data_IF_553938555666
#
_entry.id   IF_553938555666
#
_cell.length_a   1.000
_cell.length_b   1.000
_cell.length_c   1.000
_cell.angle_alpha   90.00
_cell.angle_beta   90.00
_cell.angle_gamma   90.00
#
_symmetry.space_group_name_H-M   'P 1'
#
loop_
_entity.id
_entity.type
_entity.pdbx_description
1 polymer ?
#
# COMPACT_ATOMS: atom_id res chain seq x y z
N UNK A 1 -33.41 25.64 -26.85
CA UNK A 1 -32.89 24.74 -26.91
C UNK A 1 -31.76 25.21 -26.75
N UNK A 2 -30.62 25.12 -25.74
CA UNK A 2 -29.60 25.55 -24.88
C UNK A 2 -29.26 24.58 -23.66
N UNK A 3 -30.00 23.88 -23.42
CA UNK A 3 -29.54 23.27 -21.97
C UNK A 3 -29.33 22.08 -21.95
N UNK A 4 -29.19 21.14 -23.07
CA UNK A 4 -29.07 19.98 -23.03
C UNK A 4 -27.90 19.44 -23.35
N UNK A 5 -26.62 20.42 -23.34
CA UNK A 5 -25.20 20.32 -23.92
C UNK A 5 -24.76 20.34 -22.61
N UNK A 6 -25.07 21.34 -21.65
CA UNK A 6 -24.30 21.38 -20.09
C UNK A 6 -24.82 19.89 -18.68
N UNK A 7 -25.60 19.48 -19.21
CA UNK A 7 -26.33 18.71 -18.23
C UNK A 7 -25.61 17.33 -19.04
N UNK A 8 -25.46 16.91 -19.92
CA UNK A 8 -24.46 15.79 -20.79
C UNK A 8 -23.05 15.95 -20.61
N UNK A 9 -22.71 17.20 -20.12
CA UNK A 9 -21.10 17.48 -20.25
C UNK A 9 -21.34 17.22 -18.26
N UNK A 10 -21.90 17.22 -17.63
CA UNK A 10 -21.52 17.26 -15.92
C UNK A 10 -22.37 16.03 -15.77
N UNK A 11 -22.50 15.46 -16.20
CA UNK A 11 -23.10 13.84 -16.39
C UNK A 11 -21.57 13.08 -16.81
N UNK A 12 -20.93 13.76 -17.68
CA UNK A 12 -19.94 12.84 -18.02
C UNK A 12 -18.55 13.18 -16.99
N UNK A 13 -18.17 14.05 -16.61
CA UNK A 13 -17.25 14.53 -16.02
C UNK A 13 -17.11 13.88 -14.48
N UNK A 14 -19.17 14.01 -13.93
CA UNK A 14 -18.96 13.07 -12.74
C UNK A 14 -18.76 11.35 -12.88
N UNK A 15 -19.39 10.66 -13.62
CA UNK A 15 -19.03 9.50 -14.87
C UNK A 15 -17.36 9.35 -14.64
N UNK A 16 -16.70 10.49 -15.28
CA UNK A 16 -15.03 10.45 -15.21
C UNK A 16 -14.54 10.63 -14.31
N UNK A 17 -15.01 10.92 -13.11
CA UNK A 17 -14.48 11.19 -11.54
C UNK A 17 -14.91 10.13 -11.06
N UNK A 18 -15.62 9.45 -10.74
CA UNK A 18 -15.81 8.58 -10.39
C UNK A 18 -14.92 6.86 -11.02
N UNK A 19 -14.86 6.82 -12.38
CA UNK A 19 -13.68 5.89 -12.46
C UNK A 19 -12.70 6.19 -12.04
N UNK A 20 -12.05 7.53 -11.70
CA UNK A 20 -10.50 7.76 -11.32
C UNK A 20 -10.15 7.61 -9.87
N UNK A 21 -11.68 8.13 -9.16
CA UNK A 21 -11.93 7.95 -7.82
C UNK A 21 -12.30 6.51 -7.40
N UNK A 22 -12.59 5.92 -8.05
CA UNK A 22 -13.35 4.55 -7.87
C UNK A 22 -13.64 3.89 -9.26
N UNK A 23 -14.33 2.81 -8.75
CA UNK A 23 -14.54 1.27 -10.10
C UNK A 23 -15.89 2.02 -10.99
N UNK A 24 -16.00 3.43 -10.95
CA UNK A 24 -17.55 3.71 -11.67
C UNK A 24 -18.33 3.97 -10.67
N UNK A 25 -19.45 4.16 -11.21
CA UNK A 25 -21.28 4.70 -10.88
C UNK A 25 -22.25 4.18 -11.22
N UNK A 26 -23.31 3.71 -10.72
CA UNK A 26 -24.65 3.55 -11.15
C UNK A 26 -25.12 4.58 -11.78
N UNK A 27 -26.41 4.36 -12.86
CA UNK A 27 -27.16 5.51 -12.91
C UNK A 27 -27.58 6.72 -11.92
N UNK A 28 -28.05 5.38 -11.25
CA UNK A 28 -28.87 6.41 -9.56
C UNK A 28 -28.04 6.90 -8.65
N UNK A 29 -26.81 6.72 -8.98
CA UNK A 29 -25.28 7.32 -8.48
C UNK A 29 -25.03 8.84 -8.65
N UNK A 30 -25.15 8.15 -10.36
CA UNK A 30 -25.08 9.87 -11.16
C UNK A 30 -26.01 10.54 -10.86
N UNK A 31 -26.89 10.56 -11.05
CA UNK A 31 -28.54 11.12 -10.96
C UNK A 31 -28.13 11.96 -9.68
N UNK A 32 -27.90 11.34 -8.34
CA UNK A 32 -27.68 12.39 -7.28
C UNK A 32 -26.40 13.41 -7.18
N UNK A 33 -25.34 12.26 -7.74
CA UNK A 33 -23.89 13.41 -7.76
C UNK A 33 -23.72 14.48 -8.95
N UNK A 34 -24.73 14.36 -9.63
CA UNK A 34 -25.26 15.85 -10.76
C UNK A 34 -25.95 16.99 -10.00
N UNK A 35 -26.46 16.83 -8.68
CA UNK A 35 -27.45 17.51 -8.03
C UNK A 35 -25.58 18.54 -7.13
N UNK A 36 -24.75 17.93 -7.20
CA UNK A 36 -24.03 18.56 -6.49
C UNK A 36 -22.78 19.75 -7.49
N UNK A 37 -21.97 20.50 -6.87
CA UNK A 37 -21.08 20.87 -7.57
C UNK A 37 -19.80 19.79 -7.40
N UNK A 38 -18.84 20.14 -8.25
CA UNK A 38 -18.07 18.65 -8.70
C UNK A 38 -16.64 18.92 -7.56
N UNK A 39 -16.66 20.48 -7.08
CA UNK A 39 -15.86 20.18 -5.82
C UNK A 39 -15.71 19.88 -4.46
N UNK A 40 -17.36 20.03 -4.31
CA UNK A 40 -18.02 19.19 -3.39
C UNK A 40 -17.76 17.82 -2.97
N UNK A 41 -17.98 17.33 -4.39
CA UNK A 41 -18.06 15.83 -5.14
C UNK A 41 -16.42 15.22 -4.40
N UNK A 42 -15.81 15.99 -5.23
CA UNK A 42 -14.02 15.30 -4.89
C UNK A 42 -13.69 15.93 -3.42
N UNK A 43 -14.08 16.71 -2.70
CA UNK A 43 -14.04 16.86 -1.33
C UNK A 43 -14.42 15.77 -0.49
N UNK A 44 -15.80 15.41 -1.18
CA UNK A 44 -16.40 13.96 -0.18
C UNK A 44 -15.73 12.79 -0.31
N UNK A 45 -15.04 12.88 -1.54
CA UNK A 45 -14.46 11.62 -1.86
C UNK A 45 -13.12 11.67 -1.25
N UNK A 46 -11.99 12.29 -1.35
CA UNK A 46 -10.88 12.67 -0.67
C UNK A 46 -11.32 12.55 0.74
N UNK A 47 -11.97 13.17 1.57
CA UNK A 47 -12.54 13.11 2.93
C UNK A 47 -13.19 11.91 3.20
N UNK A 48 -13.36 10.73 2.82
CA UNK A 48 -14.44 9.44 3.11
C UNK A 48 -14.78 9.28 4.69
N UNK A 49 -15.56 9.19 5.19
CA UNK A 49 -16.49 8.91 6.48
C UNK A 49 -16.04 7.76 6.82
N UNK A 50 -16.35 6.89 8.08
CA UNK A 50 -16.65 6.04 8.13
C UNK A 50 -16.85 4.62 7.30
N UNK A 51 -16.23 3.88 7.16
CA UNK A 51 -17.36 2.79 5.82
C UNK A 51 -17.79 1.93 6.70
N UNK A 52 -19.71 1.58 6.50
CA UNK A 52 -20.22 0.94 7.04
C UNK A 52 -19.64 -0.25 6.51
N UNK A 53 -18.86 -1.04 5.75
CA UNK A 53 -18.23 -1.91 5.46
C UNK A 53 -18.68 -3.15 6.19
N UNK A 54 -18.87 -4.16 5.78
CA UNK A 54 -18.97 -5.71 6.21
C UNK A 54 -17.84 -6.01 7.12
N UNK A 55 -17.62 -6.14 7.92
CA UNK A 55 -16.22 -6.55 8.71
C UNK A 55 -15.70 -7.78 8.04
N UNK A 56 -14.56 -8.19 8.18
CA UNK A 56 -13.94 -9.56 7.58
C UNK A 56 -14.46 -10.50 9.05
N UNK A 57 -14.56 -10.11 10.11
CA UNK A 57 -15.07 -11.11 10.94
C UNK A 57 -16.76 -11.56 10.83
N UNK A 58 -17.45 -10.60 10.15
CA UNK A 58 -18.96 -11.03 10.05
C UNK A 58 -18.85 -11.88 8.51
N UNK A 59 -18.25 -11.59 7.55
CA UNK A 59 -17.94 -12.31 5.90
C UNK A 59 -17.37 -13.91 6.60
N UNK A 60 -16.17 -13.79 7.29
CA UNK A 60 -15.97 -14.84 8.20
C UNK A 60 -16.68 -15.98 8.45
N UNK A 61 -17.78 -15.43 8.76
CA UNK A 61 -18.72 -16.09 9.77
C UNK A 61 -19.86 -16.71 8.77
N UNK A 62 -20.29 -16.21 7.57
CA UNK A 62 -20.85 -16.96 6.59
C UNK A 62 -20.22 -17.21 5.57
N UNK A 63 -18.82 -17.57 5.62
CA UNK A 63 -18.01 -18.27 4.49
C UNK A 63 -16.55 -19.04 5.29
N UNK A 64 -17.35 -19.90 5.49
CA UNK A 64 -16.44 -21.22 6.57
C UNK A 64 -15.46 -21.77 5.70
N UNK A 65 -15.51 -21.76 4.06
CA UNK A 65 -14.32 -22.05 3.70
C UNK A 65 -13.26 -21.18 3.04
N UNK A 66 -13.37 -20.05 4.12
CA UNK A 66 -12.29 -18.57 4.38
C UNK A 66 -11.40 -19.32 5.02
N UNK A 67 -11.87 -19.92 6.06
CA UNK A 67 -10.95 -20.55 7.25
C UNK A 67 -9.50 -21.29 6.60
N UNK A 68 -9.76 -21.60 5.81
CA UNK A 68 -8.58 -22.72 4.99
C UNK A 68 -7.53 -22.22 4.41
N UNK A 69 -6.60 -22.29 5.18
CA UNK A 69 -5.43 -21.47 4.73
C UNK A 69 -4.80 -21.50 3.75
N UNK A 70 -5.38 -22.55 2.58
CA UNK A 70 -4.74 -23.54 1.75
C UNK A 70 -5.42 -22.16 0.47
N UNK A 71 -6.09 -20.97 0.61
CA UNK A 71 -6.92 -20.47 -0.31
C UNK A 71 -6.43 -18.87 -0.83
N UNK A 72 -5.06 -18.49 -1.19
CA UNK A 72 -4.75 -17.37 -2.14
C UNK A 72 -5.68 -16.93 -2.94
N UNK A 73 -6.73 -17.63 -3.59
CA UNK A 73 -8.06 -16.78 -4.09
C UNK A 73 -8.80 -16.38 -3.61
N UNK A 74 -8.60 -16.43 -2.10
CA UNK A 74 -9.68 -16.65 -1.16
C UNK A 74 -9.96 -14.61 -1.19
N UNK A 75 -8.87 -14.12 -0.96
CA UNK A 75 -8.10 -12.92 -0.40
C UNK A 75 -8.84 -12.06 -1.32
N UNK A 76 -8.24 -12.45 -2.83
CA UNK A 76 -8.67 -11.80 -4.02
C UNK A 76 -10.47 -11.62 -4.43
N UNK A 77 -10.56 -12.88 -3.80
CA UNK A 77 -12.53 -12.68 -4.11
C UNK A 77 -13.13 -11.80 -3.20
N UNK A 78 -12.47 -11.76 -1.43
CA UNK A 78 -12.78 -10.79 -0.32
C UNK A 78 -12.42 -9.53 -1.40
N UNK A 79 -11.28 -9.17 -1.71
CA UNK A 79 -11.03 -7.82 -2.26
C UNK A 79 -11.96 -7.25 -2.95
N UNK A 80 -11.72 -7.96 -4.32
CA UNK A 80 -12.91 -8.15 -5.20
C UNK A 80 -14.48 -7.53 -4.78
N UNK A 81 -15.21 -8.66 -3.86
CA UNK A 81 -16.56 -8.39 -3.82
C UNK A 81 -16.32 -6.59 -2.75
N UNK A 82 -15.23 -6.57 -1.85
CA UNK A 82 -14.94 -5.23 -1.52
C UNK A 82 -15.14 -3.88 -2.32
N UNK A 83 -14.38 -4.11 -3.43
CA UNK A 83 -14.27 -3.04 -4.64
C UNK A 83 -15.88 -2.69 -5.17
N UNK A 84 -16.75 -3.98 -5.05
CA UNK A 84 -18.22 -3.55 -5.84
C UNK A 84 -18.87 -3.20 -4.88
N UNK A 85 -18.93 -2.96 -3.47
CA UNK A 85 -20.03 -3.31 -2.80
C UNK A 85 -19.27 -1.87 -1.60
N UNK A 86 -18.13 -1.34 -1.92
CA UNK A 86 -18.32 -0.16 -1.13
C UNK A 86 -18.43 0.91 -0.96
N UNK A 87 -18.75 1.57 0.10
CA UNK A 87 -19.57 3.16 0.09
C UNK A 87 -18.25 4.17 -0.21
N UNK A 88 -16.80 3.18 0.26
CA UNK A 88 -15.98 4.49 0.74
C UNK A 88 -14.66 4.13 -0.96
N UNK A 89 -14.59 4.27 -2.23
CA UNK A 89 -14.07 3.41 -3.38
C UNK A 89 -12.74 3.81 -3.53
N UNK A 90 -12.82 4.88 -2.72
CA UNK A 90 -11.06 5.63 -3.24
C UNK A 90 -10.28 4.65 -2.15
N UNK A 91 -10.72 4.20 -1.06
CA UNK A 91 -9.83 3.50 -0.60
C UNK A 91 -9.45 2.27 -0.55
N UNK A 92 -10.83 1.51 -1.43
CA UNK A 92 -10.16 0.42 -2.06
C UNK A 92 -9.19 0.40 -3.44
N UNK A 93 -9.39 1.75 -3.98
CA UNK A 93 -8.73 2.59 -5.54
C UNK A 93 -7.09 2.81 -4.75
N UNK A 94 -7.11 3.45 -3.66
CA UNK A 94 -5.65 3.61 -3.22
C UNK A 94 -5.04 2.32 -2.68
N UNK A 95 -5.66 1.69 -2.09
CA UNK A 95 -5.19 0.11 -1.76
C UNK A 95 -4.96 -0.47 -2.83
N UNK A 96 -5.34 -0.80 -4.09
CA UNK A 96 -4.98 -1.26 -5.41
C UNK A 96 -3.78 -0.91 -5.92
N UNK A 97 -3.53 0.65 -6.01
CA UNK A 97 -2.72 1.80 -5.97
C UNK A 97 -1.61 1.18 -5.42
N UNK A 98 -1.58 1.16 -4.06
CA UNK A 98 -0.43 0.65 -3.38
C UNK A 98 0.18 -0.82 -3.35
N UNK A 99 -0.88 -1.51 -4.13
CA UNK A 99 -0.57 -2.93 -4.02
C UNK A 99 0.07 -3.30 -5.38
N UNK A 100 -0.02 -2.37 -6.35
CA UNK A 100 0.55 -2.64 -7.83
C UNK A 100 1.78 -1.77 -7.41
N UNK A 101 2.56 -1.01 -6.68
CA UNK A 101 3.64 -0.61 -6.38
C UNK A 101 4.64 -1.25 -5.30
N UNK A 102 3.75 -1.66 -3.99
CA UNK A 102 4.37 -2.44 -3.32
C UNK A 102 3.98 -4.05 -3.18
N UNK A 103 3.86 -4.20 -4.43
CA UNK A 103 3.63 -6.08 -5.08
C UNK A 103 4.08 -7.14 -4.09
N UNK A 104 3.09 -8.08 -3.21
CA UNK A 104 3.41 -9.13 -2.59
C UNK A 104 2.94 -10.40 -3.35
N UNK A 105 2.82 -11.60 -3.23
CA UNK A 105 2.48 -12.44 -3.94
C UNK A 105 2.60 -13.83 -3.45
N UNK A 106 0.97 -14.18 -2.90
CA UNK A 106 0.72 -15.47 -2.63
C UNK A 106 1.88 -16.86 -2.78
N UNK A 107 2.43 -17.18 -3.88
CA UNK A 107 3.12 -17.89 -4.17
C UNK A 107 4.22 -18.11 -3.01
N UNK A 108 4.90 -16.76 -3.08
CA UNK A 108 6.28 -16.76 -1.67
C UNK A 108 5.81 -16.80 -0.30
N UNK A 109 4.71 -15.64 -0.35
CA UNK A 109 4.33 -15.67 1.52
C UNK A 109 3.72 -17.06 1.74
N UNK A 110 2.74 -17.42 1.24
CA UNK A 110 2.09 -18.87 1.42
C UNK A 110 1.28 -18.71 2.79
N UNK A 111 0.51 -16.87 2.91
CA UNK A 111 -0.11 -16.83 4.05
C UNK A 111 -1.21 -15.80 3.46
N UNK A 112 -2.10 -16.40 3.09
CA UNK A 112 -3.25 -15.66 2.76
C UNK A 112 -4.24 -14.48 3.87
N UNK A 113 -3.70 -14.51 5.00
CA UNK A 113 -4.03 -13.95 6.26
C UNK A 113 -3.21 -12.70 5.88
N UNK A 114 -1.96 -12.89 6.59
CA UNK A 114 -1.17 -11.51 5.99
C UNK A 114 -1.40 -10.65 4.75
N UNK A 115 -1.57 -11.24 3.61
CA UNK A 115 -1.68 -10.70 2.53
C UNK A 115 -3.31 -9.75 2.79
N UNK A 116 -4.25 -10.24 3.31
CA UNK A 116 -5.13 -9.36 3.62
C UNK A 116 -5.14 -8.50 4.35
N UNK A 117 -4.32 -8.78 5.73
CA UNK A 117 -4.14 -7.73 6.46
C UNK A 117 -2.97 -6.49 5.48
N UNK A 118 -2.38 -6.91 4.64
CA UNK A 118 -1.43 -6.24 3.98
C UNK A 118 -2.71 -5.23 3.32
N UNK A 119 -3.60 -5.59 3.00
CA UNK A 119 -4.38 -4.77 1.45
C UNK A 119 -5.26 -3.85 2.94
N UNK A 120 -5.71 -4.43 4.36
CA UNK A 120 -6.30 -3.30 5.20
C UNK A 120 -5.18 -2.38 5.60
N UNK A 121 -3.94 -3.01 5.52
CA UNK A 121 -3.30 -1.83 6.03
C UNK A 121 -3.30 -0.75 4.38
N UNK A 122 -3.18 -0.80 3.88
CA UNK A 122 -3.25 0.21 2.23
C UNK A 122 -4.35 0.86 2.36
N UNK A 123 -5.49 0.49 3.31
CA UNK A 123 -6.74 1.22 2.89
C UNK A 123 -6.67 2.22 3.88
N UNK A 124 -5.99 1.95 5.37
CA UNK A 124 -6.08 2.67 6.07
C UNK A 124 -4.85 3.83 6.42
N UNK A 125 -3.76 3.47 5.46
CA UNK A 125 -2.58 4.90 5.06
C UNK A 125 -2.39 5.20 4.05
N UNK A 126 -3.55 4.68 3.31
CA UNK A 126 -2.93 4.85 1.82
C UNK A 126 -3.31 6.12 1.07
N UNK A 127 -4.20 7.00 2.16
CA UNK A 127 -4.54 8.44 1.66
C UNK A 127 -3.76 9.53 2.55
N UNK A 128 -3.27 8.69 3.59
CA UNK A 128 -2.38 9.68 4.58
C UNK A 128 -0.60 9.30 3.95
N UNK A 129 0.24 10.00 4.95
CA UNK A 129 1.27 10.80 4.50
C UNK A 129 2.09 9.49 4.32
N UNK A 130 3.36 9.65 2.99
CA UNK A 130 4.14 8.28 2.51
C UNK A 130 5.35 7.53 3.44
N UNK A 131 5.35 8.59 4.48
CA UNK A 131 6.47 8.42 5.54
C UNK A 131 5.87 6.71 6.70
N UNK A 132 4.60 7.66 6.93
CA UNK A 132 3.62 6.81 7.64
C UNK A 132 3.07 4.91 7.35
N UNK A 133 2.94 5.32 5.79
CA UNK A 133 2.96 4.07 5.04
C UNK A 133 4.07 3.41 4.87
N UNK A 134 5.00 3.85 4.66
CA UNK A 134 6.04 2.95 4.25
C UNK A 134 6.98 2.28 5.58
N UNK A 135 6.84 2.88 6.57
CA UNK A 135 6.93 2.65 7.71
C UNK A 135 6.05 1.28 8.29
N UNK A 136 4.95 1.52 8.05
CA UNK A 136 3.92 0.65 8.19
C UNK A 136 4.15 -0.71 7.32
N UNK A 137 4.59 -0.44 6.02
CA UNK A 137 4.90 -1.56 4.78
C UNK A 137 6.26 -2.06 5.34
N UNK A 138 7.08 -1.86 6.04
CA UNK A 138 8.49 -2.42 6.40
C UNK A 138 7.78 -3.26 7.77
N UNK A 139 7.23 -3.13 8.51
CA UNK A 139 6.88 -3.93 9.37
C UNK A 139 5.58 -4.90 9.15
N UNK A 140 5.61 -4.65 8.14
CA UNK A 140 4.60 -6.09 7.26
C UNK A 140 4.61 -7.24 7.56
N UNK A 141 4.30 -8.77 7.91
CA UNK A 141 4.22 -9.61 7.88
C UNK A 141 4.43 -10.20 6.31
N UNK A 142 3.53 -9.91 5.08
CA UNK A 142 3.18 -10.12 4.37
C UNK A 142 4.76 -9.52 3.38
N UNK A 143 5.65 -8.42 3.72
CA UNK A 143 6.37 -7.79 2.63
C UNK A 143 7.43 -8.21 3.59
N UNK A 144 7.74 -8.62 4.81
CA UNK A 144 9.27 -9.22 5.36
C UNK A 144 9.26 -10.36 4.92
N UNK A 145 8.16 -11.33 4.87
CA UNK A 145 8.35 -12.56 4.08
C UNK A 145 8.60 -12.43 2.62
N UNK A 146 8.01 -11.33 1.95
CA UNK A 146 8.24 -11.31 0.18
C UNK A 146 9.93 -11.04 -0.08
N UNK A 147 10.64 -9.91 0.92
CA UNK A 147 11.93 -9.46 0.95
C UNK A 147 12.75 -10.08 1.67
N UNK A 148 12.24 -11.24 2.04
CA UNK A 148 13.16 -11.76 3.55
C UNK A 148 13.96 -11.45 3.95
N UNK A 149 13.67 -9.96 4.70
CA UNK A 149 13.89 -9.50 5.67
C UNK A 149 14.00 -10.20 7.23
N UNK A 150 13.73 -11.28 7.08
CA UNK A 150 13.56 -11.96 8.97
C UNK A 150 15.02 -12.95 8.89
N UNK A 151 15.38 -12.65 7.83
CA UNK A 151 16.88 -13.40 7.54
C UNK A 151 17.84 -12.70 6.96
N UNK A 152 17.46 -11.32 7.52
CA UNK A 152 18.52 -9.97 7.61
C UNK A 152 19.01 -9.53 9.27
N UNK A 153 20.07 -10.17 9.51
CA UNK A 153 20.92 -10.33 10.64
C UNK A 153 22.07 -9.61 10.94
N UNK A 154 22.53 -8.40 12.11
CA UNK A 154 23.40 -7.86 12.04
C UNK A 154 25.00 -8.33 12.04
N UNK A 155 25.40 -9.94 12.12
CA UNK A 155 25.95 -10.77 11.50
C UNK A 155 26.19 -11.48 10.12
N UNK A 156 25.08 -11.39 9.47
CA UNK A 156 24.60 -11.76 7.97
C UNK A 156 23.55 -10.67 7.39
N UNK A 157 24.17 -9.62 7.16
CA UNK A 157 23.03 -9.01 6.12
C UNK A 157 22.16 -9.09 4.85
N UNK A 158 21.46 -9.10 5.12
CA UNK A 158 20.54 -9.19 3.54
C UNK A 158 20.34 -8.09 2.77
N UNK A 159 20.96 -8.06 2.18
CA UNK A 159 20.29 -6.55 1.01
C UNK A 159 19.20 -6.23 0.36
N UNK A 160 18.27 -7.20 0.39
CA UNK A 160 17.18 -7.94 -0.88
C UNK A 160 16.27 -6.64 -0.39
N UNK A 161 15.89 -6.67 1.11
CA UNK A 161 14.77 -5.09 1.37
C UNK A 161 15.68 -4.42 1.26
N UNK A 162 16.88 -4.01 1.87
CA UNK A 162 17.04 -2.66 1.98
C UNK A 162 17.19 -2.16 0.11
N UNK A 163 17.67 -2.98 -0.68
CA UNK A 163 17.67 -2.69 -2.20
C UNK A 163 16.19 -2.59 -2.77
N UNK A 164 14.81 -2.86 -2.89
CA UNK A 164 14.06 -2.80 -3.06
C UNK A 164 12.94 -1.73 -2.31
N UNK A 165 13.32 -0.95 -1.10
CA UNK A 165 12.53 -0.23 -0.57
C UNK A 165 13.23 1.23 -1.20
N UNK A 166 14.34 1.45 -2.04
CA UNK A 166 15.03 1.55 -2.82
C UNK A 166 14.63 2.24 -3.90
N UNK A 167 15.23 0.97 -4.58
CA UNK A 167 14.43 1.05 -5.87
C UNK A 167 13.19 0.51 -6.43
N UNK A 168 12.05 0.03 -6.03
CA UNK A 168 10.91 -0.74 -6.59
C UNK A 168 10.12 0.52 -5.76
N UNK A 169 10.24 0.87 -4.23
CA UNK A 169 9.15 1.19 -3.76
C UNK A 169 9.20 3.14 -3.17
N UNK A 170 10.28 3.35 -3.61
CA UNK A 170 10.69 4.66 -3.35
C UNK A 170 11.59 6.20 -4.17
N UNK A 171 12.34 5.83 -4.51
CA UNK A 171 13.41 6.35 -5.64
C UNK A 171 13.66 6.18 -6.81
N UNK A 172 13.57 4.92 -7.14
CA UNK A 172 14.07 4.26 -8.32
C UNK A 172 15.09 4.64 -8.98
N UNK A 173 15.70 3.71 -9.39
CA UNK A 173 17.19 3.04 -10.09
C UNK A 173 18.11 4.22 -10.47
N UNK A 174 19.06 4.93 -9.62
CA UNK A 174 20.70 5.76 -9.81
C UNK A 174 20.14 7.03 -8.85
N UNK A 175 19.45 6.52 -8.05
CA UNK A 175 19.28 7.89 -7.09
C UNK A 175 19.97 7.03 -5.76
N UNK A 176 20.51 6.54 -5.44
CA UNK A 176 21.64 6.24 -4.58
C UNK A 176 22.52 5.40 -4.97
N UNK A 177 23.92 4.69 -4.13
CA UNK A 177 24.46 4.07 -3.90
C UNK A 177 24.29 2.11 -3.86
N UNK A 178 25.26 1.38 -3.70
CA UNK A 178 25.43 0.33 -3.45
C UNK A 178 25.61 0.37 -1.76
N UNK A 179 26.45 1.34 -1.60
CA UNK A 179 26.41 1.80 -0.11
C UNK A 179 25.33 2.32 0.36
N UNK A 180 24.96 2.99 -0.02
CA UNK A 180 22.95 3.32 0.64
C UNK A 180 22.37 2.03 0.72
N UNK A 181 22.55 1.20 -0.25
CA UNK A 181 21.79 0.12 0.39
C UNK A 181 22.04 -0.78 1.55
N UNK A 182 23.61 -1.17 1.34
CA UNK A 182 23.80 -1.60 2.51
C UNK A 182 23.80 -0.77 3.94
N UNK A 183 24.28 0.72 4.08
CA UNK A 183 23.41 1.19 5.26
C UNK A 183 22.04 1.06 5.44
N UNK A 184 21.23 1.13 4.68
CA UNK A 184 19.96 0.60 4.61
C UNK A 184 19.41 -0.56 5.12
N UNK A 185 19.82 -1.50 4.38
CA UNK A 185 19.88 -3.28 5.21
C UNK A 185 20.02 -3.50 6.46
N UNK A 186 21.45 -2.59 6.72
CA UNK A 186 21.44 -2.27 8.13
C UNK A 186 21.00 -1.62 9.90
N UNK A 187 20.14 -0.91 9.23
CA UNK A 187 18.91 -0.10 9.29
C UNK A 187 18.01 -0.87 9.79
N UNK A 188 17.74 -2.17 9.17
CA UNK A 188 16.51 -3.31 8.99
C UNK A 188 16.96 -4.44 9.66
N UNK A 189 18.35 -4.76 10.31
CA UNK A 189 18.51 -5.95 10.98
C UNK A 189 17.73 -5.75 12.25
N UNK A 190 17.46 -7.32 12.51
CA UNK A 190 16.19 -7.41 14.11
C UNK A 190 14.70 -6.76 13.53
N UNK A 191 14.28 -6.31 12.72
CA UNK A 191 13.18 -6.07 12.07
C UNK A 191 12.96 -7.75 11.70
N UNK A 192 12.03 -8.56 12.31
CA UNK A 192 11.41 -9.48 11.51
C UNK A 192 10.10 -9.87 12.50
N UNK A 193 9.98 -11.42 12.42
CA UNK A 193 8.10 -11.68 12.54
C UNK A 193 8.37 -12.59 13.68
N UNK A 194 7.10 -12.38 14.75
CA UNK A 194 6.65 -13.27 15.92
C UNK A 194 5.35 -13.98 15.42
N UNK A 195 5.66 -15.49 15.72
CA UNK A 195 4.16 -15.86 15.67
C UNK A 195 4.02 -16.32 17.20
N UNK A 196 3.76 -16.03 17.52
CA UNK A 196 2.78 -15.68 19.35
C UNK A 196 2.07 -17.40 19.71
N UNK A 197 1.37 -17.77 18.53
CA UNK A 197 0.20 -18.86 18.49
C UNK A 197 1.35 -19.78 18.02
N UNK A 198 2.57 -19.76 17.53
CA UNK A 198 3.24 -21.29 16.27
C UNK A 198 3.21 -22.26 17.16
N UNK A 199 3.24 -22.10 18.34
CA UNK A 199 4.07 -23.60 19.20
C UNK A 199 2.56 -24.50 19.42
N UNK A 200 1.45 -23.52 19.80
CA UNK A 200 0.08 -24.36 19.97
C UNK A 200 -0.26 -24.84 18.78
N UNK A 201 -0.37 -24.25 18.01
CA UNK A 201 -0.88 -24.56 16.36
C UNK A 201 0.17 -25.62 15.60
N UNK A 202 0.98 -25.93 16.02
CA UNK A 202 1.88 -27.04 15.75
C UNK A 202 1.53 -27.99 16.62
N UNK A 203 0.94 -28.10 18.09
CA UNK A 203 0.26 -29.11 18.84
C UNK A 203 -0.51 -29.49 18.18
N UNK A 204 -1.32 -28.46 17.83
CA UNK A 204 -2.73 -28.93 17.25
C UNK A 204 -3.09 -29.18 15.55
N UNK A 205 -2.00 -30.07 14.93
CA UNK A 205 -1.98 -30.30 14.21
C UNK A 205 -3.07 -30.47 12.96
N UNK A 206 -4.07 -30.49 13.19
CA UNK A 206 -5.59 -30.41 12.37
C UNK A 206 -6.34 -29.38 12.77
N UNK A 207 -6.02 -28.53 13.59
CA UNK A 207 -7.22 -27.45 13.86
C UNK A 207 -7.60 -26.29 12.78
N UNK A 208 -8.57 -26.61 12.52
CA UNK A 208 -9.45 -25.45 11.50
C UNK A 208 -10.05 -24.34 12.14
N UNK A 209 -10.01 -24.47 13.29
CA UNK A 209 -10.89 -23.44 14.32
C UNK A 209 -9.80 -22.06 14.21
N UNK A 210 -10.81 -20.97 14.64
CA UNK A 210 -10.03 -19.74 14.48
C UNK A 210 -8.59 -19.60 15.08
N UNK A 211 -8.60 -20.58 16.72
CA UNK A 211 -7.61 -20.30 17.37
C UNK A 211 -6.31 -20.89 16.95
N UNK A 212 -6.76 -21.74 15.53
CA UNK A 212 -5.43 -22.58 15.47
C UNK A 212 -4.58 -21.61 14.07
N UNK A 213 -4.97 -20.58 13.59
CA UNK A 213 -4.43 -19.89 12.90
C UNK A 213 -2.66 -18.96 13.31
N UNK A 214 -2.19 -19.58 12.20
CA UNK A 214 -0.73 -18.87 12.44
C UNK A 214 -0.94 -17.62 12.04
N UNK A 215 -0.83 -16.26 13.25
CA UNK A 215 -0.72 -15.37 12.88
C UNK A 215 0.86 -14.68 12.93
N UNK A 216 1.40 -14.12 11.56
CA UNK A 216 2.70 -13.53 11.97
C UNK A 216 2.58 -11.73 11.95
N UNK A 217 3.29 -11.70 13.23
CA UNK A 217 3.23 -10.06 13.69
C UNK A 217 4.80 -9.97 13.60
N UNK A 218 4.84 -8.72 13.01
CA UNK A 218 6.15 -7.66 13.07
C UNK A 218 6.73 -7.88 14.70
N UNK A 219 7.97 -8.32 14.91
CA UNK A 219 8.82 -7.98 15.62
C UNK A 219 10.51 -7.15 15.92
N UNK A 220 10.60 -6.24 16.38
CA UNK A 220 11.57 -5.64 16.77
C UNK A 220 12.35 -6.44 17.55
N UNK A 221 13.72 -7.33 17.29
CA UNK A 221 14.70 -7.87 18.15
C UNK A 221 16.65 -7.17 18.49
N UNK A 222 16.38 -5.87 19.43
CA UNK A 222 17.64 -5.20 19.47
C UNK A 222 18.75 -5.73 19.81
N UNK A 223 19.12 -6.99 20.08
CA UNK A 223 19.91 -7.92 20.46
C UNK A 223 20.45 -8.34 18.75
N UNK A 224 19.95 -8.48 18.11
CA UNK A 224 19.84 -8.58 16.64
C UNK A 224 19.82 -7.37 15.44
N UNK A 225 19.62 -6.16 15.73
CA UNK A 225 20.16 -4.98 15.07
C UNK A 225 21.58 -4.47 15.34
N UNK A 226 21.91 -4.04 14.02
CA UNK A 226 23.15 -3.25 13.92
C UNK A 226 22.93 -2.16 14.43
N UNK A 227 23.86 -2.02 15.93
CA UNK A 227 23.74 -0.38 16.53
C UNK A 227 24.81 0.26 16.24
N UNK A 228 25.59 -0.31 15.23
CA UNK A 228 26.65 0.73 14.45
C UNK A 228 26.25 2.41 13.84
N UNK A 229 27.47 2.79 13.71
CA UNK A 229 26.77 4.53 13.00
C UNK A 229 26.76 3.86 11.36
N UNK A 230 25.66 4.15 11.07
CA UNK A 230 25.73 3.88 9.46
C UNK A 230 25.73 5.92 8.40
N UNK A 231 26.17 5.41 7.25
CA UNK A 231 26.19 6.79 6.41
C UNK A 231 25.27 6.26 5.60
N UNK A 232 23.71 6.97 5.08
CA UNK A 232 23.19 6.86 4.63
C UNK A 232 22.33 7.94 3.80
N UNK A 233 22.55 8.31 2.30
CA UNK A 233 21.96 9.22 1.42
C UNK A 233 22.47 10.80 2.17
N UNK A 234 23.69 10.57 2.34
CA UNK A 234 24.28 11.80 3.21
C UNK A 234 24.27 11.99 4.46
N UNK A 235 23.31 11.48 5.21
CA UNK A 235 23.43 11.87 6.65
C UNK A 235 23.84 10.55 7.37
N UNK A 236 24.59 10.98 8.48
CA UNK A 236 25.34 9.93 9.65
C UNK A 236 24.68 10.12 10.75
N UNK A 237 24.65 8.23 11.03
CA UNK A 237 24.27 8.42 12.87
C UNK A 237 23.71 6.78 13.03
N UNK A 238 23.69 6.63 14.36
CA UNK A 238 23.06 5.36 14.35
C UNK A 238 21.66 5.23 14.47
N UNK A 239 21.35 5.01 12.88
CA UNK A 239 19.56 4.86 12.52
C UNK A 239 19.35 3.17 12.62
N UNK A 240 18.01 3.52 13.04
CA UNK A 240 16.99 2.22 12.65
C UNK A 240 16.44 2.24 11.67
N UNK A 241 15.69 1.64 11.05
CA UNK A 241 14.76 1.23 9.85
C UNK A 241 13.53 2.77 8.97
N UNK A 242 12.74 2.96 10.83
CA UNK A 242 12.14 4.54 10.97
C UNK A 242 12.59 5.47 10.47
N UNK A 243 13.98 5.24 11.52
CA UNK A 243 15.23 6.57 10.27
C UNK A 243 15.14 6.82 8.92
N UNK A 244 15.67 5.53 8.40
CA UNK A 244 15.82 5.35 6.97
C UNK A 244 14.94 5.36 6.09
N UNK A 245 13.24 5.17 6.88
CA UNK A 245 12.11 5.81 5.90
C UNK A 245 11.85 6.98 5.86
N UNK A 246 12.42 8.10 7.46
CA UNK A 246 12.13 9.36 6.95
C UNK A 246 13.03 10.35 6.36
N UNK A 247 14.54 9.43 6.23
CA UNK A 247 15.26 9.87 4.81
C UNK A 247 14.69 10.04 3.88
N UNK A 248 14.66 8.63 3.22
CA UNK A 248 13.88 8.93 2.02
C UNK A 248 12.69 9.21 1.20
N UNK A 249 11.88 9.42 3.08
CA UNK A 249 10.93 10.13 2.65
C UNK A 249 11.04 12.36 1.87
N UNK A 250 11.89 12.46 2.54
CA UNK A 250 12.66 13.51 2.41
C UNK A 250 13.08 14.04 1.11
N UNK A 251 13.60 13.07 0.22
CA UNK A 251 14.49 13.04 -1.05
C UNK A 251 13.59 13.61 -2.10
N UNK A 252 13.82 14.46 -2.80
CA UNK A 252 13.21 14.35 -4.36
C UNK A 252 13.48 13.75 -4.86
N UNK A 253 14.09 12.95 -5.01
CA UNK A 253 13.29 11.65 -5.99
C UNK A 253 12.26 10.88 -5.84
N UNK A 254 12.04 10.60 -4.17
CA UNK A 254 11.28 10.03 -3.81
C UNK A 254 10.08 10.73 -4.39
N UNK A 255 9.36 12.06 -3.74
CA UNK A 255 8.60 12.43 -4.38
C UNK A 255 8.03 12.65 -5.69
N UNK A 256 8.88 12.63 -6.73
CA UNK A 256 9.07 12.45 -8.13
C UNK A 256 8.75 11.07 -8.49
N UNK A 257 9.37 10.34 -8.06
CA UNK A 257 8.49 8.89 -8.29
C UNK A 257 7.66 8.52 -8.01
N UNK A 258 6.85 8.57 -6.80
CA UNK A 258 5.37 8.75 -6.13
C UNK A 258 4.65 9.17 -6.94
N UNK A 259 4.77 10.52 -7.29
CA UNK A 259 3.71 11.54 -7.77
C UNK A 259 4.14 10.97 -9.44
N UNK A 260 4.80 10.74 -10.06
CA UNK A 260 4.41 9.48 -11.29
C UNK A 260 3.66 8.76 -11.69
N UNK A 261 3.85 7.80 -10.32
CA UNK A 261 3.10 6.16 -10.17
C UNK A 261 1.64 6.87 -9.80
N UNK A 262 1.19 7.72 -8.97
CA UNK A 262 -0.14 7.97 -9.01
C UNK A 262 -0.59 9.01 -10.17
N UNK A 263 0.01 9.80 -10.71
CA UNK A 263 -0.20 10.47 -11.88
C UNK A 263 -0.92 9.23 -13.04
N UNK A 264 0.31 8.58 -13.32
CA UNK A 264 -0.16 7.13 -14.32
C UNK A 264 -1.40 6.58 -14.14
N UNK A 265 -1.52 6.30 -12.36
CA UNK A 265 -2.72 5.41 -12.26
C UNK A 265 -3.83 6.29 -12.23
N UNK A 266 -3.54 7.36 -11.93
CA UNK A 266 -5.34 8.24 -12.04
C UNK A 266 -6.08 9.05 -12.81
N UNK A 267 -4.76 9.39 -13.46
CA UNK A 267 -4.84 10.51 -14.91
C UNK A 267 -4.62 10.12 -16.17
N UNK A 268 -3.23 9.39 -15.95
CA UNK A 268 -3.10 8.93 -17.82
C UNK A 268 -4.11 8.81 -18.21
N UNK A 269 -4.48 8.91 -19.55
CA UNK A 269 -4.74 8.32 -20.75
C UNK A 269 -4.20 7.52 -21.85
N UNK A 270 -4.49 6.72 -22.18
CA UNK A 270 -3.86 5.77 -23.51
C UNK A 270 -3.42 6.51 -24.43
N UNK A 271 -3.60 7.95 -25.07
CA UNK A 271 -3.67 8.48 -26.10
C UNK A 271 -2.52 10.12 -25.24
N UNK A 272 -2.39 10.29 -23.81
CA UNK A 272 -1.29 11.64 -23.93
C UNK A 272 0.40 10.92 -23.98
N UNK A 273 0.94 10.12 -24.66
CA UNK A 273 2.32 9.51 -25.12
C UNK A 273 2.93 11.02 -25.41
N UNK A 274 2.51 11.87 -25.51
CA UNK A 274 3.38 12.71 -26.97
C UNK A 274 3.88 14.25 -26.27
N UNK A 275 3.93 14.33 -24.71
CA UNK A 275 4.43 15.51 -24.35
C UNK A 275 4.66 15.73 -22.97
N UNK A 276 6.12 14.66 -22.43
CA UNK A 276 6.26 14.69 -21.67
C UNK A 276 6.63 16.06 -20.51
N UNK A 277 6.90 17.24 -21.32
CA UNK A 277 7.62 18.21 -21.17
C UNK A 277 6.73 19.82 -19.89
N UNK A 278 5.33 18.99 -20.03
CA UNK A 278 3.97 19.82 -19.66
C UNK A 278 3.65 19.44 -18.20
N UNK A 279 4.36 18.33 -17.83
CA UNK A 279 4.06 18.39 -16.49
C UNK A 279 4.84 18.70 -15.71
N UNK A 280 6.21 18.79 -15.44
CA UNK A 280 7.39 19.96 -14.98
C UNK A 280 7.05 21.08 -14.60
N UNK A 281 5.78 21.67 -15.13
CA UNK A 281 5.61 23.11 -15.46
C UNK A 281 4.13 22.78 -14.10
N UNK A 282 3.51 22.08 -13.93
CA UNK A 282 2.22 21.71 -13.20
C UNK A 282 2.96 21.30 -11.36
N UNK A 283 3.82 20.75 -11.34
CA UNK A 283 4.48 20.45 -10.12
C UNK A 283 5.50 21.51 -9.58
N UNK A 284 5.90 22.78 -10.57
CA UNK A 284 6.43 23.80 -10.03
C UNK A 284 5.65 24.96 -9.06
N UNK A 285 4.14 24.63 -9.49
CA UNK A 285 2.99 25.32 -9.03
C UNK A 285 2.56 24.72 -7.51
N UNK A 286 2.87 23.89 -7.30
CA UNK A 286 2.25 23.40 -5.96
C UNK A 286 3.31 23.12 -4.91
N UNK A 287 4.36 23.73 -5.25
CA UNK A 287 5.59 23.53 -4.46
C UNK A 287 6.19 25.27 -3.69
N UNK A 288 5.04 26.19 -4.43
CA UNK A 288 5.64 27.39 -3.84
C UNK A 288 3.99 28.03 -3.24
#
# INVERSE_FOLDING_TARGET
MVTTSKSTDKRALMAHLMRRAGFGATQAELDVLETKPYDEVVDEILNPGASNHMTDEVVMRYHTEVHEQRGGPWSAKQWLYRMVTTDTPILEKMALFWHGIFATGYAKTNQARALAVQIDMFRRFGLGKFDDLLVELSKDPAMIIWLDNQDNHKDAINENFGREILELFSMGIGNYTEDDIKECSRAFTGWTLKNAEYMSVRAMKDSIWPYGRISWHYEYRDHDHDQGNKTFLGESGNFNGDDIVRIIAKQRATAEFISRHLYDFSLRTKNQFRNGHTLLQGIKKLST
#
